data_IF_596078557760
#
_entry.id   IF_596078557760
#
_cell.length_a   1.000
_cell.length_b   1.000
_cell.length_c   1.000
_cell.angle_alpha   90.00
_cell.angle_beta   90.00
_cell.angle_gamma   90.00
#
_symmetry.space_group_name_H-M   'P 1'
#
loop_
_entity.id
_entity.type
_entity.pdbx_description
1 polymer ?
#
# COMPACT_ATOMS: atom_id res chain seq x y z
N UNK A 1 4.43 1.69 27.81
CA UNK A 1 4.71 2.67 26.62
C UNK A 1 4.00 2.26 25.74
N UNK A 2 3.20 4.04 26.01
CA UNK A 2 2.31 3.85 24.42
C UNK A 2 3.19 3.81 23.51
N UNK A 3 3.40 3.11 22.21
CA UNK A 3 3.61 3.26 21.10
C UNK A 3 3.27 3.58 19.95
N UNK A 4 3.52 5.03 19.81
CA UNK A 4 3.14 5.55 18.59
C UNK A 4 2.61 5.33 17.35
N UNK A 5 1.11 5.94 16.70
CA UNK A 5 0.82 5.20 15.84
C UNK A 5 1.86 5.15 14.47
N UNK A 6 1.76 4.49 13.74
CA UNK A 6 2.01 4.32 12.56
C UNK A 6 2.03 5.18 11.22
N UNK A 7 0.73 5.14 11.16
CA UNK A 7 -0.45 6.03 10.45
C UNK A 7 -1.15 6.51 11.08
N UNK A 8 -1.43 7.90 11.17
CA UNK A 8 -2.34 8.77 11.83
C UNK A 8 -2.72 9.61 10.16
N UNK A 9 -4.17 9.55 9.87
CA UNK A 9 -4.51 10.53 8.76
C UNK A 9 -5.95 11.94 10.00
N UNK A 10 -5.22 12.78 9.97
CA UNK A 10 -6.29 13.39 10.83
C UNK A 10 -7.15 14.50 9.34
N UNK A 11 -8.88 14.73 10.42
CA UNK A 11 -9.11 15.46 9.37
C UNK A 11 -9.28 15.45 8.13
N UNK A 12 -8.91 14.49 6.88
CA UNK A 12 -8.65 14.56 5.92
C UNK A 12 -10.08 14.54 5.23
N UNK A 13 -9.77 15.88 4.08
CA UNK A 13 -10.97 16.62 3.14
C UNK A 13 -9.92 16.38 2.43
N UNK A 14 -11.09 15.53 0.71
CA UNK A 14 -10.61 15.47 -0.26
C UNK A 14 -12.15 15.77 -1.31
N UNK A 15 -11.53 16.74 -2.46
CA UNK A 15 -12.49 16.86 -3.36
C UNK A 15 -12.22 16.28 -5.03
N UNK A 16 -12.64 16.40 -5.35
CA UNK A 16 -12.60 15.77 -7.30
C UNK A 16 -13.76 16.85 -8.41
N UNK A 17 -13.41 18.02 -8.40
CA UNK A 17 -14.14 19.01 -8.85
C UNK A 17 -15.71 19.69 -7.95
N UNK A 18 -16.46 19.58 -7.77
CA UNK A 18 -17.20 20.15 -6.91
C UNK A 18 -17.80 18.81 -5.93
N UNK A 19 -17.27 17.81 -6.57
CA UNK A 19 -17.67 16.77 -5.31
C UNK A 19 -16.69 16.31 -4.27
N UNK A 20 -17.28 15.91 -3.05
CA UNK A 20 -16.87 15.95 -1.53
C UNK A 20 -16.21 14.26 -1.93
N UNK A 21 -15.23 13.82 -1.93
CA UNK A 21 -14.96 12.91 -2.03
C UNK A 21 -14.92 11.90 -0.20
N UNK A 22 -14.12 12.81 0.25
CA UNK A 22 -13.41 12.16 1.46
C UNK A 22 -13.66 13.62 2.56
N UNK A 23 -14.47 13.71 3.62
CA UNK A 23 -14.94 15.04 4.53
C UNK A 23 -14.21 14.48 6.09
N UNK A 24 -13.21 15.21 6.28
CA UNK A 24 -12.89 15.09 7.87
C UNK A 24 -12.85 13.79 8.45
N UNK A 25 -12.24 12.25 7.42
CA UNK A 25 -12.06 11.38 7.93
C UNK A 25 -11.00 11.36 8.48
N UNK A 26 -10.62 10.81 9.88
CA UNK A 26 -9.69 10.25 10.64
C UNK A 26 -9.42 8.54 10.85
N UNK A 27 -8.33 8.40 10.72
CA UNK A 27 -7.90 7.11 11.13
C UNK A 27 -6.26 6.55 11.46
N UNK A 28 -6.15 5.91 11.94
CA UNK A 28 -5.02 5.31 12.71
C UNK A 28 -4.48 4.35 12.51
N UNK A 29 -3.48 3.64 11.89
CA UNK A 29 -2.80 1.83 12.36
C UNK A 29 -1.66 2.20 13.06
N UNK A 30 -2.13 1.38 14.02
CA UNK A 30 -1.39 1.14 15.32
C UNK A 30 -0.03 -0.09 15.07
N UNK A 31 1.41 0.00 15.25
CA UNK A 31 2.34 -1.03 15.39
C UNK A 31 1.74 -2.38 15.57
N UNK A 32 2.03 -2.92 14.10
CA UNK A 32 1.39 -4.72 14.48
C UNK A 32 -0.15 -4.80 13.88
N UNK A 33 -0.27 -3.66 13.43
CA UNK A 33 -2.01 -3.16 12.89
C UNK A 33 -2.11 -3.90 11.20
N UNK A 34 -3.41 -4.20 10.90
CA UNK A 34 -3.86 -4.48 9.94
C UNK A 34 -4.79 -3.78 10.03
N UNK A 35 -5.21 -2.79 8.98
CA UNK A 35 -6.93 -2.13 8.66
C UNK A 35 -6.62 -2.12 7.46
N UNK A 36 -8.35 -2.91 7.23
CA UNK A 36 -8.84 -3.20 5.68
C UNK A 36 -9.74 -1.79 5.74
N UNK A 37 -9.66 -1.15 4.78
CA UNK A 37 -10.96 0.00 4.25
C UNK A 37 -12.00 -0.83 3.27
N UNK A 38 -13.14 -0.64 3.61
CA UNK A 38 -14.21 -1.04 2.92
C UNK A 38 -15.45 -0.44 2.61
N UNK A 39 -16.09 -0.65 1.27
CA UNK A 39 -17.07 0.00 1.16
C UNK A 39 -17.28 0.00 -0.52
N UNK A 40 -18.45 0.55 -1.03
CA UNK A 40 -19.06 0.30 -2.35
C UNK A 40 -18.00 1.28 -2.82
N UNK A 41 -17.73 0.74 -4.70
CA UNK A 41 -17.15 1.45 -5.70
C UNK A 41 -17.26 2.35 -5.42
N UNK A 42 -16.48 3.75 -5.81
CA UNK A 42 -16.96 5.33 -5.92
C UNK A 42 -16.40 5.72 -4.64
N UNK A 43 -16.70 5.19 -3.06
CA UNK A 43 -16.88 5.68 -1.73
C UNK A 43 -15.23 6.30 -1.33
N UNK A 44 -14.59 6.55 -2.11
CA UNK A 44 -13.05 6.96 -1.96
C UNK A 44 -12.23 6.18 -1.22
N UNK A 45 -12.11 4.59 -1.00
CA UNK A 45 -10.94 4.01 -0.65
C UNK A 45 -9.70 4.11 -1.53
N UNK A 46 -9.82 4.42 -2.83
CA UNK A 46 -8.63 4.61 -3.39
C UNK A 46 -8.19 5.77 -3.57
N UNK A 47 -9.06 6.96 -2.94
CA UNK A 47 -8.70 8.46 -2.96
C UNK A 47 -8.25 8.29 -1.87
N UNK A 48 -8.07 8.14 -0.74
CA UNK A 48 -7.98 7.62 0.57
C UNK A 48 -6.33 7.20 0.54
N UNK A 49 -6.50 5.93 0.16
CA UNK A 49 -4.62 5.42 -0.48
C UNK A 49 -3.95 6.05 -0.71
N UNK A 50 -4.37 6.91 -1.69
CA UNK A 50 -3.83 7.59 -2.95
C UNK A 50 -3.22 8.97 -1.98
N UNK A 51 -3.70 9.12 -1.20
CA UNK A 51 -3.65 10.35 0.08
C UNK A 51 -2.89 10.16 0.74
N UNK A 52 -2.79 9.09 1.24
CA UNK A 52 -1.78 8.20 2.24
C UNK A 52 -0.27 8.13 1.15
N UNK A 53 -0.43 7.67 0.42
CA UNK A 53 1.00 7.56 -0.62
C UNK A 53 1.64 8.31 -0.80
N UNK A 54 0.87 9.92 -1.03
CA UNK A 54 1.49 11.16 -0.91
C UNK A 54 1.35 11.19 -2.68
N UNK A 55 0.50 10.70 -3.25
CA UNK A 55 0.17 10.62 -5.00
C UNK A 55 -1.10 11.99 -4.96
N UNK A 56 -2.14 12.32 -4.22
CA UNK A 56 -2.90 13.12 -4.31
C UNK A 56 -2.89 13.89 -2.79
N UNK A 57 -2.76 14.99 -3.13
CA UNK A 57 -2.64 15.83 -2.44
C UNK A 57 -4.41 16.24 -1.79
N UNK A 58 -4.53 16.14 -0.45
CA UNK A 58 -5.62 16.84 0.15
C UNK A 58 -5.96 18.09 -0.04
N UNK A 59 -7.47 18.27 0.37
CA UNK A 59 -7.64 19.96 0.39
C UNK A 59 -7.88 20.20 1.86
N UNK A 60 -7.35 19.64 2.58
CA UNK A 60 -7.50 19.75 3.90
C UNK A 60 -6.94 18.58 5.16
N UNK A 61 -6.80 19.06 5.95
CA UNK A 61 -5.88 17.55 6.99
C UNK A 61 -4.64 16.99 6.83
N UNK A 62 -3.99 16.40 7.81
CA UNK A 62 -3.00 15.63 7.59
C UNK A 62 -2.88 14.15 7.78
N UNK A 63 -1.43 14.20 7.31
CA UNK A 63 -0.99 12.49 7.28
C UNK A 63 0.18 12.48 7.98
N UNK A 64 0.34 11.52 8.81
CA UNK A 64 2.15 11.39 9.35
C UNK A 64 2.01 9.99 9.13
N UNK A 65 3.39 8.83 8.50
CA UNK A 65 3.94 7.86 8.67
C UNK A 65 5.09 8.35 9.18
N UNK A 66 5.23 6.82 10.12
CA UNK A 66 6.13 7.25 11.36
C UNK A 66 6.55 8.47 11.75
N UNK A 67 5.66 9.46 12.38
CA UNK A 67 6.21 10.24 12.81
C UNK A 67 6.34 11.87 11.40
N UNK A 68 6.60 11.36 10.17
CA UNK A 68 6.86 12.55 9.16
C UNK A 68 5.41 12.32 8.83
N UNK A 69 5.24 13.87 8.28
CA UNK A 69 4.57 13.99 7.28
C UNK A 69 4.18 14.37 5.95
N UNK A 70 3.58 13.15 5.54
CA UNK A 70 3.36 13.12 3.93
C UNK A 70 3.42 14.04 3.28
N UNK A 71 2.66 15.03 3.44
CA UNK A 71 2.55 16.39 2.74
C UNK A 71 3.85 17.95 3.40
N UNK A 72 4.06 17.68 4.19
CA UNK A 72 5.16 18.65 5.07
C UNK A 72 6.47 18.92 4.16
N UNK A 73 7.39 19.41 4.63
CA UNK A 73 8.88 20.22 4.11
C UNK A 73 9.29 18.78 3.40
N UNK A 74 10.70 19.26 2.25
CA UNK A 74 10.94 17.77 1.65
C UNK A 74 11.84 16.70 2.87
N UNK A 75 12.02 17.46 3.66
CA UNK A 75 12.83 16.12 4.20
C UNK A 75 11.52 14.91 4.74
N UNK A 76 10.58 15.83 5.25
CA UNK A 76 9.56 14.96 5.86
C UNK A 76 8.61 14.12 5.04
N UNK A 77 8.86 14.53 3.29
CA UNK A 77 8.53 13.71 2.70
C UNK A 77 9.05 12.36 2.56
N UNK A 78 10.22 12.77 2.30
CA UNK A 78 11.53 12.00 2.17
C UNK A 78 11.71 10.79 3.06
N UNK A 79 11.15 11.19 4.80
CA UNK A 79 11.02 10.19 5.67
C UNK A 79 9.90 9.03 5.28
N UNK A 80 8.53 10.29 5.12
CA UNK A 80 7.31 9.32 5.01
C UNK A 80 7.31 8.39 3.74
N UNK A 81 7.84 8.62 2.31
CA UNK A 81 8.30 7.84 1.76
C UNK A 81 8.97 6.50 1.55
N UNK A 82 10.06 6.75 2.16
CA UNK A 82 11.23 5.52 2.55
C UNK A 82 10.33 4.88 3.57
N UNK A 83 9.68 5.43 4.75
CA UNK A 83 8.61 4.65 5.60
C UNK A 83 7.46 3.64 4.57
N UNK A 84 7.40 4.01 3.56
CA UNK A 84 6.21 3.54 2.73
C UNK A 84 6.36 2.74 1.61
N UNK A 85 5.53 1.50 1.57
CA UNK A 85 5.49 0.35 0.58
C UNK A 85 3.71 0.75 -0.12
N UNK A 86 4.02 1.10 -1.40
CA UNK A 86 2.46 1.33 -1.92
C UNK A 86 1.93 0.77 -3.31
N UNK A 87 1.01 -0.17 -3.04
CA UNK A 87 0.73 -0.92 -4.26
C UNK A 87 -0.68 -0.27 -4.87
N UNK A 88 -0.82 0.93 -5.93
CA UNK A 88 -2.17 1.22 -6.34
C UNK A 88 -3.02 -0.02 -6.98
N UNK A 89 -4.02 -0.13 -7.07
CA UNK A 89 -5.26 -0.73 -7.79
C UNK A 89 -4.63 -1.01 -9.48
N UNK A 90 -4.69 0.10 -10.10
CA UNK A 90 -3.74 0.40 -11.69
C UNK A 90 -2.59 0.61 -11.23
N UNK A 91 -1.70 -0.61 -10.83
CA UNK A 91 -0.34 -0.21 -10.80
C UNK A 91 0.13 -0.68 -12.08
N UNK A 92 0.82 0.19 -12.81
CA UNK A 92 1.40 -0.06 -14.06
C UNK A 92 2.71 0.65 -14.28
N UNK A 93 3.77 0.19 -13.99
CA UNK A 93 5.40 0.35 -13.97
C UNK A 93 5.82 0.79 -15.43
N UNK A 94 6.58 1.21 -16.04
CA UNK A 94 6.99 1.29 -17.52
C UNK A 94 7.22 0.03 -17.93
N UNK A 95 6.54 -0.18 -18.88
CA UNK A 95 6.68 -1.59 -19.90
C UNK A 95 7.71 -2.23 -20.37
N UNK A 96 8.70 -1.33 -20.19
CA UNK A 96 9.95 -1.76 -21.29
C UNK A 96 11.05 -2.28 -20.04
N UNK A 97 10.66 -1.80 -18.21
CA UNK A 97 11.50 -1.89 -17.70
C UNK A 97 10.95 -4.19 -17.64
N UNK A 98 12.53 -4.41 -17.42
CA UNK A 98 12.58 -6.05 -16.79
C UNK A 98 11.80 -5.59 -15.15
N UNK A 99 11.24 -6.91 -14.87
CA UNK A 99 10.80 -7.39 -13.15
C UNK A 99 12.31 -6.95 -12.08
N UNK A 100 13.60 -7.77 -12.84
CA UNK A 100 14.48 -7.34 -11.91
C UNK A 100 14.97 -5.87 -12.03
N UNK A 101 15.19 -4.97 -12.98
CA UNK A 101 15.25 -3.51 -13.09
C UNK A 101 14.55 -2.89 -12.24
N UNK A 102 12.76 -3.38 -12.32
CA UNK A 102 12.03 -2.42 -11.59
C UNK A 102 12.41 -2.37 -9.86
N UNK A 103 12.45 -3.53 -9.39
CA UNK A 103 13.37 -3.91 -7.87
C UNK A 103 14.66 -3.23 -7.89
N UNK A 104 15.63 -3.16 -8.98
CA UNK A 104 16.82 -2.71 -8.61
C UNK A 104 16.60 -0.90 -8.95
N UNK A 105 16.12 -0.60 -9.87
CA UNK A 105 15.13 0.89 -9.68
C UNK A 105 14.82 1.33 -7.92
N UNK A 106 13.50 0.37 -7.66
CA UNK A 106 13.30 0.88 -6.39
C UNK A 106 14.31 0.83 -5.01
N UNK A 107 14.93 -0.16 -5.23
CA UNK A 107 15.94 -0.19 -4.13
C UNK A 107 16.96 0.73 -4.09
N UNK A 108 17.38 1.28 -5.10
CA UNK A 108 18.65 2.52 -5.66
C UNK A 108 17.72 3.63 -4.68
N UNK A 109 16.58 3.88 -5.13
CA UNK A 109 15.73 4.93 -5.33
C UNK A 109 15.36 5.24 -3.53
N UNK A 110 15.23 3.96 -3.02
CA UNK A 110 15.28 4.16 -0.84
C UNK A 110 16.50 3.89 -0.77
N UNK A 111 17.71 3.62 -1.21
CA UNK A 111 18.62 3.53 -0.58
C UNK A 111 18.90 1.79 0.33
N UNK A 112 18.03 0.53 -0.20
CA UNK A 112 17.86 -0.36 0.34
C UNK A 112 19.02 -1.47 -0.31
N UNK A 113 18.75 -2.44 0.66
CA UNK A 113 18.76 -3.65 0.00
C UNK A 113 17.81 -4.29 -1.01
N UNK A 114 18.48 -5.45 -2.12
CA UNK A 114 17.42 -6.23 -2.77
C UNK A 114 16.06 -6.62 -1.99
N UNK A 115 15.26 -7.22 -2.47
CA UNK A 115 14.31 -8.07 -2.28
C UNK A 115 14.81 -9.43 -1.73
N UNK A 116 14.45 -9.73 0.00
CA UNK A 116 14.91 -11.01 0.76
C UNK A 116 14.78 -12.02 -0.31
N UNK A 117 15.11 -13.19 -0.04
CA UNK A 117 14.62 -14.46 -0.91
C UNK A 117 13.46 -15.22 -0.01
N UNK A 118 12.89 -14.78 0.63
CA UNK A 118 11.71 -15.04 1.34
C UNK A 118 10.43 -14.39 0.39
N UNK A 119 10.42 -12.93 0.39
CA UNK A 119 9.62 -12.12 -1.04
C UNK A 119 9.90 -12.58 -2.12
N UNK A 120 11.01 -13.05 -2.40
CA UNK A 120 11.16 -13.64 -3.97
C UNK A 120 10.72 -14.90 -4.29
N UNK A 121 11.05 -15.63 -3.40
CA UNK A 121 10.03 -17.10 -3.24
C UNK A 121 8.95 -17.16 -2.91
N UNK A 122 8.22 -16.28 -1.90
CA UNK A 122 6.98 -16.22 -1.67
C UNK A 122 6.06 -15.98 -2.91
N UNK A 123 6.48 -14.74 -3.54
CA UNK A 123 5.75 -14.18 -4.70
C UNK A 123 5.86 -14.74 -6.25
N UNK A 124 7.15 -15.69 -6.04
CA UNK A 124 7.91 -16.60 -7.32
C UNK A 124 8.23 -15.38 -8.62
N UNK A 125 9.36 -14.83 -8.24
CA UNK A 125 9.64 -13.19 -8.40
C UNK A 125 10.72 -13.78 -9.38
N UNK A 126 11.54 -14.78 -9.21
CA UNK A 126 12.64 -15.06 -9.74
C UNK A 126 12.01 -15.12 -11.18
N UNK A 127 11.17 -15.89 -11.88
CA UNK A 127 10.68 -15.99 -12.98
C UNK A 127 10.32 -14.66 -13.87
N UNK A 128 9.72 -13.87 -13.04
CA UNK A 128 9.62 -12.50 -13.45
C UNK A 128 11.35 -11.83 -13.75
N UNK A 129 12.15 -11.80 -13.10
CA UNK A 129 13.01 -10.94 -13.32
C UNK A 129 13.53 -10.89 -14.86
N UNK A 130 13.39 -11.34 -15.58
CA UNK A 130 13.94 -11.18 -17.08
C UNK A 130 12.88 -11.10 -18.12
N UNK A 131 11.90 -10.49 -17.42
CA UNK A 131 10.28 -10.81 -17.98
C UNK A 131 10.17 -8.71 -18.41
N UNK A 132 9.94 -8.44 -19.70
CA UNK A 132 9.54 -7.14 -19.52
C UNK A 132 7.71 -7.27 -18.98
N UNK A 133 7.77 -5.68 -18.51
CA UNK A 133 6.52 -5.65 -17.63
C UNK A 133 5.57 -5.25 -18.78
N UNK A 134 5.41 -5.17 -19.74
CA UNK A 134 4.04 -5.55 -20.68
C UNK A 134 4.04 -6.56 -21.25
N UNK A 135 4.74 -7.38 -20.91
CA UNK A 135 4.96 -8.90 -21.47
C UNK A 135 4.26 -9.50 -20.34
N UNK A 136 3.96 -9.33 -19.11
CA UNK A 136 3.24 -9.67 -17.93
C UNK A 136 2.09 -9.37 -18.15
N UNK A 137 1.25 -10.90 -16.98
CA UNK A 137 0.09 -11.24 -16.72
C UNK A 137 -0.41 -10.05 -16.28
N UNK A 138 -1.91 -9.92 -16.04
CA UNK A 138 -1.94 -8.86 -14.91
C UNK A 138 -1.43 -9.36 -13.41
N UNK A 139 -1.44 -10.65 -12.84
CA UNK A 139 -1.46 -11.34 -11.37
C UNK A 139 0.02 -11.70 -11.93
N UNK A 140 1.29 -11.45 -12.85
CA UNK A 140 2.85 -11.09 -12.66
C UNK A 140 2.94 -9.80 -12.22
N UNK A 141 2.04 -8.71 -13.03
CA UNK A 141 2.89 -7.80 -12.96
C UNK A 141 2.39 -6.92 -11.11
N UNK A 142 1.35 -7.70 -10.62
CA UNK A 142 0.54 -7.76 -9.58
C UNK A 142 1.68 -7.82 -8.77
N UNK A 143 2.10 -9.04 -8.38
CA UNK A 143 3.65 -9.92 -8.25
C UNK A 143 4.58 -9.14 -7.98
N UNK A 144 4.98 -8.28 -9.43
CA UNK A 144 6.47 -7.39 -9.68
C UNK A 144 5.93 -6.42 -8.09
N UNK A 145 5.50 -5.60 -8.41
CA UNK A 145 4.85 -4.32 -7.76
C UNK A 145 4.71 -4.86 -5.92
N UNK A 146 3.88 -5.83 -5.77
CA UNK A 146 4.05 -6.30 -4.42
C UNK A 146 5.56 -6.61 -3.72
N UNK A 147 6.20 -7.17 -4.93
CA UNK A 147 7.93 -7.00 -4.30
C UNK A 147 8.41 -5.69 -4.24
N UNK A 148 8.36 -4.83 -5.25
CA UNK A 148 8.88 -3.67 -5.29
C UNK A 148 8.30 -2.61 -3.85
N UNK A 149 7.47 -3.31 -3.49
CA UNK A 149 6.37 -1.93 -2.20
C UNK A 149 7.16 -3.08 -0.80
N UNK A 150 8.04 -3.93 -1.13
CA UNK A 150 8.38 -4.85 -0.16
C UNK A 150 9.81 -4.29 0.27
N UNK A 151 10.32 -3.81 -0.42
CA UNK A 151 11.89 -3.39 -0.62
C UNK A 151 12.10 -2.45 0.86
N UNK A 152 13.08 -3.18 1.64
CA UNK A 152 13.41 -2.20 2.35
C UNK A 152 12.56 -1.98 3.65
N UNK A 153 11.99 -3.31 3.99
CA UNK A 153 10.94 -3.32 5.09
C UNK A 153 10.27 -2.63 5.47
N UNK A 154 8.82 -1.88 4.79
CA UNK A 154 8.76 -0.24 5.01
C UNK A 154 8.13 -0.64 6.47
N UNK A 155 7.67 0.55 7.53
CA UNK A 155 7.04 0.90 8.18
C UNK A 155 5.58 0.40 8.06
N UNK A 156 5.19 0.88 7.37
CA UNK A 156 3.68 1.12 6.50
C UNK A 156 3.67 0.19 5.20
N UNK A 157 2.83 -0.84 4.94
CA UNK A 157 2.04 -1.02 3.78
C UNK A 157 0.88 -0.63 3.23
N UNK A 158 0.62 0.03 1.73
CA UNK A 158 -0.53 0.74 1.36
C UNK A 158 -1.01 -0.14 0.55
N UNK A 159 -2.10 -1.03 0.42
CA UNK A 159 -2.41 -1.99 -0.87
C UNK A 159 -3.97 -1.81 -1.13
N UNK A 160 -4.17 -1.46 -2.20
CA UNK A 160 -5.20 -1.18 -3.12
C UNK A 160 -5.55 -2.53 -4.17
N UNK A 161 -6.46 -2.78 -3.37
CA UNK A 161 -7.03 -4.49 -4.22
C UNK A 161 -5.94 -5.18 -4.93
N UNK A 162 -5.14 -5.47 -3.43
CA UNK A 162 -3.83 -6.38 -3.42
C UNK A 162 -4.19 -7.44 -4.16
N UNK A 163 -5.30 -8.36 -4.02
CA UNK A 163 -5.68 -9.75 -4.62
C UNK A 163 -6.43 -9.42 -6.08
N UNK A 164 -6.36 -8.83 -6.84
CA UNK A 164 -6.53 -8.94 -8.11
C UNK A 164 -5.95 -9.36 -8.81
N UNK A 165 -6.07 -10.66 -9.49
CA UNK A 165 -5.44 -10.85 -10.65
C UNK A 165 -4.00 -12.53 -9.96
N UNK A 166 -4.92 -12.36 -8.56
CA UNK A 166 -3.79 -13.35 -7.98
C UNK A 166 -4.46 -14.94 -8.24
N UNK A 167 -3.02 -16.18 -8.14
CA UNK A 167 -4.18 -17.65 -8.16
C UNK A 167 -3.76 -17.83 -6.35
N UNK A 168 -5.11 -18.64 -6.23
CA UNK A 168 -5.10 -19.01 -4.13
C UNK A 168 -3.74 -19.04 -3.85
N UNK A 169 -2.35 -20.01 -4.24
CA UNK A 169 -1.21 -19.70 -4.24
C UNK A 169 -0.63 -18.80 -3.89
N UNK A 170 -1.08 -17.51 -4.41
CA UNK A 170 0.14 -16.79 -4.62
C UNK A 170 -0.97 -15.51 -3.21
N UNK A 171 -2.28 -15.43 -3.71
CA UNK A 171 -2.88 -15.34 -2.53
C UNK A 171 -2.78 -15.61 -0.91
N UNK A 172 -2.34 -17.21 -0.48
CA UNK A 172 -2.14 -17.82 0.36
C UNK A 172 -0.78 -16.96 1.02
N UNK A 173 0.37 -16.94 0.40
CA UNK A 173 1.57 -16.19 -0.01
C UNK A 173 1.62 -14.89 0.33
N UNK A 174 0.65 -13.92 -0.10
CA UNK A 174 0.50 -12.71 0.07
C UNK A 174 -0.17 -12.61 1.61
N UNK A 175 -1.25 -13.25 2.13
CA UNK A 175 -1.46 -13.53 3.19
C UNK A 175 -0.54 -13.02 4.42
N UNK A 176 0.23 -14.55 4.19
CA UNK A 176 1.47 -14.92 5.35
C UNK A 176 2.35 -13.14 5.04
N UNK A 177 2.75 -13.09 3.71
CA UNK A 177 3.82 -11.48 4.17
C UNK A 177 3.34 -11.08 4.72
N UNK A 178 1.99 -10.19 4.51
CA UNK A 178 1.18 -9.38 5.41
C UNK A 178 1.18 -9.59 6.91
N UNK A 179 0.85 -10.74 6.94
CA UNK A 179 0.70 -10.80 8.44
C UNK A 179 2.25 -11.11 9.22
N UNK A 180 3.32 -11.61 8.73
CA UNK A 180 5.00 -11.87 8.86
C UNK A 180 5.27 -10.02 9.07
N UNK A 181 4.63 -9.28 8.32
CA UNK A 181 5.31 -7.50 8.46
C UNK A 181 4.27 -7.28 9.61
N UNK A 182 3.03 -7.65 9.78
CA UNK A 182 2.51 -6.89 11.36
C UNK A 182 3.28 -7.71 12.00
N UNK A 183 3.66 -8.63 12.31
CA UNK A 183 3.60 -9.64 13.61
C UNK A 183 5.38 -8.69 13.65
N UNK A 184 6.16 -8.29 12.90
CA UNK A 184 7.34 -7.59 13.68
C UNK A 184 6.91 -5.74 13.83
N UNK A 185 5.76 -5.86 14.15
CA UNK A 185 4.90 -4.50 14.45
C UNK A 185 5.20 -3.23 13.62
N UNK A 186 5.04 -3.45 12.17
CA UNK A 186 4.89 -2.85 11.17
C UNK A 186 3.60 -2.47 10.96
N UNK A 187 2.90 -1.69 9.98
CA UNK A 187 1.72 -1.48 10.07
C UNK A 187 1.01 -2.15 8.54
N UNK A 188 -0.41 -1.92 8.10
CA UNK A 188 -0.65 -2.50 6.56
C UNK A 188 -2.34 -1.48 6.49
N UNK A 189 -2.14 -0.78 5.52
CA UNK A 189 -3.55 -0.38 5.21
C UNK A 189 -3.75 -1.30 4.16
N UNK A 190 -5.31 -1.68 3.89
CA UNK A 190 -5.89 -1.78 2.10
C UNK A 190 -7.13 -1.64 2.41
N UNK A 191 -7.51 -1.76 1.36
CA UNK A 191 -8.84 -1.49 0.47
C UNK A 191 -9.31 -2.92 -0.05
N UNK A 192 -9.97 -3.83 -0.17
CA UNK A 192 -10.46 -4.78 -0.38
C UNK A 192 -11.68 -4.53 -0.52
N UNK A 193 -12.49 -5.19 -1.50
CA UNK A 193 -13.90 -6.21 -1.12
C UNK A 193 -14.09 -7.15 -1.01
N UNK A 194 -12.99 -8.21 -0.62
CA UNK A 194 -13.02 -9.52 -0.62
C UNK A 194 -13.09 -9.31 1.10
N UNK A 195 -13.95 -9.62 1.95
CA UNK A 195 -14.13 -10.10 2.75
C UNK A 195 -13.30 -11.53 3.37
N UNK A 196 -13.26 -12.43 3.13
CA UNK A 196 -12.38 -13.62 2.88
C UNK A 196 -10.73 -13.20 3.14
N UNK A 197 -10.59 -12.27 2.31
CA UNK A 197 -9.33 -12.68 2.55
C UNK A 197 -8.78 -11.33 3.91
N UNK A 198 -9.80 -10.18 4.14
CA UNK A 198 -10.11 -9.60 5.52
C UNK A 198 -9.73 -10.03 6.69
N UNK A 199 -10.64 -11.44 6.68
CA UNK A 199 -10.75 -12.07 8.10
C UNK A 199 -9.37 -13.13 7.77
N UNK A 200 -8.77 -13.84 6.82
CA UNK A 200 -7.63 -14.28 6.87
C UNK A 200 -6.74 -13.43 7.25
N UNK A 201 -6.40 -12.21 7.24
CA UNK A 201 -5.21 -10.80 7.50
C UNK A 201 -5.49 -11.19 8.92
N UNK A 202 -7.06 -11.20 9.39
CA UNK A 202 -7.32 -10.24 10.62
C UNK A 202 -7.46 -8.98 10.84
N UNK A 203 -8.03 -8.39 10.04
CA UNK A 203 -7.74 -7.03 9.59
C UNK A 203 -9.03 -6.09 10.79
N UNK A 204 -8.73 -5.01 11.06
CA UNK A 204 -9.85 -4.32 11.87
C UNK A 204 -10.60 -3.45 10.29
N UNK A 205 -11.96 -3.18 10.79
CA UNK A 205 -12.14 -3.32 9.38
C UNK A 205 -12.56 -1.52 9.66
N UNK A 206 -12.55 -0.57 8.61
CA UNK A 206 -13.20 0.79 8.21
C UNK A 206 -13.99 0.93 7.57
N UNK A 207 -15.27 1.19 7.73
CA UNK A 207 -16.66 1.32 6.58
C UNK A 207 -16.45 2.44 6.23
N UNK A 208 -16.36 3.06 4.72
CA UNK A 208 -16.39 3.98 3.60
C UNK A 208 -18.02 4.03 3.76
N UNK A 209 -18.55 5.22 3.48
CA UNK A 209 -19.96 5.57 3.21
C UNK A 209 -19.96 6.42 2.48
N UNK A 210 -20.70 6.10 0.95
CA UNK A 210 -20.80 7.02 0.20
C UNK A 210 -21.63 8.40 0.52
N UNK A 211 -20.72 9.53 0.23
CA UNK A 211 -21.71 10.70 0.70
C UNK A 211 -22.39 11.30 -0.49
N UNK A 212 -23.81 11.48 -0.52
CA UNK A 212 -24.56 12.19 -1.60
C UNK A 212 -24.17 13.49 -1.87
N UNK A 213 -24.38 13.52 -3.50
CA UNK A 213 -23.43 14.36 -4.11
C UNK A 213 -24.58 16.17 -3.50
#
# INVERSE_FOLDING_TARGET
MTTSPILVVDRLSVRRGSRVVLDELSLAVEPGEIVGVVGKNGCGKSTLLSCVAGVLAPRDGRITIDGASVWGGRDQRRRARTALGYVPEGADPPGFLLGGELWALCASSRATEPLSAHVRDALGLDELAHQAIERMSLGQRRRACLGAAMLGPPRLLVLDEPDNGLDLKRLDALVDLVRAHAAEGRGCLLASHDSALLDRLQARTIVMVERPS
#
